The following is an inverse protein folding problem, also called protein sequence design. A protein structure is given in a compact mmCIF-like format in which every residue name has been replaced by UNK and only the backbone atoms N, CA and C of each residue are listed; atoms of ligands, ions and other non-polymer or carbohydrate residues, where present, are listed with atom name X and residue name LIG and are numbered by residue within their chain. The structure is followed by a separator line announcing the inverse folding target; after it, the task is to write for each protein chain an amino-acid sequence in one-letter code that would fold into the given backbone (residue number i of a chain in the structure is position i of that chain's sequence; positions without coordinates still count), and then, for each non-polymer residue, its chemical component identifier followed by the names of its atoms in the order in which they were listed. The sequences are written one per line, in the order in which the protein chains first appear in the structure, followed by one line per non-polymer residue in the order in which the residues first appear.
data_IF_576791515459
#
_entry.id   IF_576791515459
#
_cell.length_a   1.000
_cell.length_b   1.000
_cell.length_c   1.000
_cell.angle_alpha   90.00
_cell.angle_beta   90.00
_cell.angle_gamma   90.00
#
_symmetry.space_group_name_H-M   'P 1'
#
loop_
_entity.id
_entity.type
_entity.pdbx_description
1 polymer ?
#
# COMPACT_ATOMS: atom_id res chain seq x y z
N UNK A 1 14.84 -40.81 55.88
CA UNK A 1 15.26 -40.82 54.32
C UNK A 1 14.45 -40.94 53.16
N UNK A 2 13.81 -40.00 52.23
CA UNK A 2 13.23 -39.56 51.34
C UNK A 2 13.59 -38.27 50.95
N UNK A 3 14.56 -38.28 49.94
CA UNK A 3 15.22 -37.01 49.18
C UNK A 3 14.14 -36.66 48.20
N UNK A 4 12.85 -35.64 48.26
CA UNK A 4 12.18 -35.26 47.01
C UNK A 4 12.97 -34.43 46.03
N UNK A 5 13.39 -35.00 44.97
CA UNK A 5 13.91 -34.35 43.62
C UNK A 5 13.02 -33.15 43.06
N UNK A 6 13.24 -32.18 43.21
CA UNK A 6 12.20 -31.46 42.76
C UNK A 6 13.01 -30.84 41.09
N UNK A 7 12.72 -31.69 40.48
CA UNK A 7 13.08 -31.25 38.79
C UNK A 7 12.86 -29.80 38.42
N UNK A 8 13.66 -29.07 38.54
CA UNK A 8 13.36 -27.66 37.47
C UNK A 8 13.36 -27.77 36.10
N UNK A 9 12.62 -27.88 35.74
CA UNK A 9 12.37 -27.94 34.15
C UNK A 9 12.27 -26.28 33.81
N UNK A 10 13.19 -26.26 33.27
CA UNK A 10 13.95 -24.63 32.96
C UNK A 10 12.82 -25.09 31.19
N UNK A 11 11.69 -24.79 31.34
CA UNK A 11 11.39 -23.99 30.06
C UNK A 11 12.52 -22.78 29.24
N UNK A 12 12.92 -22.82 28.96
CA UNK A 12 13.66 -22.09 27.91
C UNK A 12 12.72 -21.63 26.76
N UNK A 13 11.80 -20.61 26.96
CA UNK A 13 11.21 -20.37 26.16
C UNK A 13 12.09 -19.59 24.79
N UNK A 14 12.13 -19.74 23.93
CA UNK A 14 12.64 -19.29 22.67
C UNK A 14 12.24 -18.03 22.67
N UNK A 15 13.31 -16.66 22.99
CA UNK A 15 13.32 -15.66 22.82
C UNK A 15 12.72 -15.00 21.25
N UNK A 16 11.41 -15.36 21.05
CA UNK A 16 11.03 -14.86 19.67
C UNK A 16 12.14 -13.67 19.15
N UNK A 17 12.97 -13.82 18.42
CA UNK A 17 14.03 -12.58 17.50
C UNK A 17 13.31 -11.81 17.35
N UNK A 18 12.40 -10.47 18.18
CA UNK A 18 11.66 -9.38 17.24
C UNK A 18 11.66 -9.21 16.08
N UNK A 19 10.63 -9.58 15.27
CA UNK A 19 10.17 -8.98 13.71
C UNK A 19 10.83 -8.35 13.02
N UNK A 20 12.15 -8.36 12.65
CA UNK A 20 12.97 -7.31 12.46
C UNK A 20 12.02 -6.74 11.12
N UNK A 21 12.02 -5.15 11.01
CA UNK A 21 11.26 -4.18 9.86
C UNK A 21 12.31 -4.80 8.49
N UNK A 22 12.11 -4.98 7.66
CA UNK A 22 12.64 -5.10 6.34
C UNK A 22 11.92 -4.12 5.31
N UNK A 23 13.12 -3.83 4.64
CA UNK A 23 12.61 -2.35 3.60
C UNK A 23 12.26 -3.45 2.17
N UNK A 24 11.01 -3.18 1.79
CA UNK A 24 10.26 -4.08 0.69
C UNK A 24 10.83 -3.09 -0.67
N UNK A 25 10.55 -1.70 -0.47
CA UNK A 25 11.30 -0.85 -2.01
C UNK A 25 11.45 0.64 -1.18
N UNK A 26 12.74 1.14 -2.02
CA UNK A 26 12.93 2.67 -1.89
C UNK A 26 12.38 2.99 -3.02
N UNK A 27 12.02 4.20 -3.54
CA UNK A 27 11.42 5.21 -4.70
C UNK A 27 12.26 6.53 -4.77
N UNK A 28 12.61 6.89 -5.26
CA UNK A 28 12.25 8.51 -5.65
C UNK A 28 11.72 9.10 -6.26
N UNK A 29 11.06 10.10 -4.83
CA UNK A 29 9.96 10.56 -5.76
C UNK A 29 10.37 12.04 -6.44
N UNK A 30 9.33 12.70 -7.01
CA UNK A 30 9.55 13.79 -7.48
C UNK A 30 10.42 14.97 -6.28
N UNK A 31 10.87 15.81 -6.81
CA UNK A 31 11.65 16.81 -5.85
C UNK A 31 12.46 16.23 -4.94
N UNK A 32 13.35 15.37 -5.54
CA UNK A 32 14.76 14.66 -4.56
C UNK A 32 14.33 13.96 -3.13
N UNK A 33 12.73 13.75 -3.28
CA UNK A 33 12.72 13.30 -1.92
C UNK A 33 12.27 11.49 -2.19
N UNK A 34 13.18 10.58 -1.41
CA UNK A 34 12.74 9.44 -1.09
C UNK A 34 11.95 8.74 0.11
N UNK A 35 11.38 7.67 -0.58
CA UNK A 35 10.41 6.73 0.11
C UNK A 35 10.86 5.31 0.27
N UNK A 36 10.52 4.95 1.21
CA UNK A 36 10.83 3.26 1.34
C UNK A 36 9.44 2.70 2.32
N UNK A 37 9.01 1.87 1.28
CA UNK A 37 8.33 0.84 1.76
C UNK A 37 8.63 -0.06 2.81
N UNK A 38 8.33 0.03 4.22
CA UNK A 38 9.03 -1.46 5.15
C UNK A 38 7.85 -1.99 5.47
N UNK A 39 8.13 -3.24 5.49
CA UNK A 39 7.55 -4.14 6.19
C UNK A 39 8.03 -4.60 7.46
N UNK A 40 6.98 -4.95 8.53
CA UNK A 40 6.64 -5.50 9.87
C UNK A 40 5.60 -6.52 9.49
N UNK A 41 6.73 -7.97 9.37
CA UNK A 41 6.22 -9.56 9.59
C UNK A 41 5.74 -9.55 11.09
N UNK A 42 4.31 -10.38 10.77
CA UNK A 42 3.70 -10.32 11.93
C UNK A 42 2.76 -11.88 12.46
N UNK A 43 2.42 -12.53 13.11
CA UNK A 43 1.90 -13.96 13.23
C UNK A 43 0.62 -13.60 11.93
N UNK A 44 -0.03 -12.50 11.82
CA UNK A 44 -1.07 -12.40 10.69
C UNK A 44 -1.23 -11.91 9.07
N UNK A 45 0.67 -11.70 9.25
CA UNK A 45 1.31 -11.04 7.73
C UNK A 45 2.09 -10.38 7.56
N UNK A 46 2.42 -9.78 6.70
CA UNK A 46 3.50 -7.93 6.41
C UNK A 46 2.20 -7.08 7.18
N UNK A 47 3.21 -5.90 8.39
CA UNK A 47 2.23 -4.49 8.29
C UNK A 47 3.07 -3.69 8.09
N UNK A 48 2.52 -3.04 6.64
CA UNK A 48 3.48 -1.83 6.10
C UNK A 48 3.59 -0.59 6.51
N UNK A 49 4.72 -0.08 6.54
CA UNK A 49 4.82 1.48 7.00
C UNK A 49 5.45 2.12 5.72
N UNK A 50 5.34 3.27 5.70
CA UNK A 50 6.16 3.89 5.02
C UNK A 50 7.49 5.03 5.65
N UNK A 51 8.59 5.24 5.16
CA UNK A 51 9.99 5.92 6.36
C UNK A 51 10.20 6.94 4.80
N UNK A 52 10.16 8.11 5.26
CA UNK A 52 10.75 9.52 4.27
C UNK A 52 11.34 10.36 5.77
N UNK A 53 12.76 10.05 5.36
CA UNK A 53 14.13 10.40 5.95
C UNK A 53 14.10 9.70 7.06
N UNK A 54 13.79 10.68 8.36
CA UNK A 54 13.60 9.79 9.89
C UNK A 54 12.27 9.39 10.40
N UNK A 55 11.09 9.95 9.52
CA UNK A 55 10.04 9.80 9.89
C UNK A 55 9.12 8.24 9.48
N UNK A 56 8.80 7.72 10.45
CA UNK A 56 7.83 6.53 9.77
C UNK A 56 6.56 6.65 10.04
N UNK A 57 5.66 6.50 9.28
CA UNK A 57 4.29 6.65 9.38
C UNK A 57 3.32 5.64 8.98
N UNK A 58 2.21 4.81 9.09
CA UNK A 58 1.71 4.04 8.22
C UNK A 58 1.15 4.44 6.87
N UNK A 59 1.44 2.96 6.26
CA UNK A 59 1.54 2.50 4.82
C UNK A 59 0.28 3.33 3.98
N UNK A 60 -1.14 2.97 4.98
CA UNK A 60 -2.65 3.27 4.45
C UNK A 60 -2.97 4.97 4.55
N UNK A 61 -2.78 5.95 3.51
CA UNK A 61 -2.98 7.20 3.50
C UNK A 61 -4.30 7.27 4.29
N UNK A 62 -5.24 7.09 3.82
CA UNK A 62 -6.75 7.29 4.36
C UNK A 62 -6.95 6.71 5.71
N UNK A 63 -6.08 6.15 6.11
CA UNK A 63 -6.27 5.50 7.95
C UNK A 63 -4.46 5.68 8.14
N UNK A 64 -3.53 6.80 8.05
CA UNK A 64 -2.75 6.82 8.44
C UNK A 64 -1.99 6.12 9.98
N UNK A 65 -2.68 6.26 11.02
CA UNK A 65 -2.47 5.79 12.36
C UNK A 65 -2.83 4.26 12.69
N UNK A 66 -3.99 3.82 11.64
CA UNK A 66 -4.16 2.33 11.72
C UNK A 66 -3.66 1.41 10.57
N UNK A 67 -2.46 1.50 10.38
CA UNK A 67 -1.70 0.51 8.99
C UNK A 67 -1.57 -0.83 9.95
N UNK A 68 -1.69 -0.94 10.96
CA UNK A 68 -1.72 -2.11 11.83
C UNK A 68 -3.09 -2.94 11.82
N UNK A 69 -4.59 -2.49 11.28
CA UNK A 69 -5.47 -2.62 10.95
C UNK A 69 -5.36 -3.89 9.60
N UNK A 70 -4.23 -3.73 8.82
CA UNK A 70 -4.23 -4.26 7.53
C UNK A 70 -2.33 -5.10 7.70
N UNK A 71 -2.89 -6.20 7.25
CA UNK A 71 -2.13 -7.30 7.48
C UNK A 71 -1.89 -8.27 6.30
N UNK A 72 -0.94 -8.74 5.52
CA UNK A 72 -1.43 -9.57 4.64
C UNK A 72 -0.25 -9.78 3.90
N UNK A 73 -0.45 -10.37 2.65
CA UNK A 73 0.90 -10.67 1.74
C UNK A 73 1.36 -9.69 0.35
N UNK A 74 2.30 -8.83 0.40
CA UNK A 74 2.94 -7.56 -0.18
C UNK A 74 2.86 -8.36 -2.03
N UNK A 75 1.41 -7.65 -2.37
CA UNK A 75 1.48 -8.19 -3.80
C UNK A 75 1.52 -7.23 -5.04
N UNK A 76 2.17 -6.01 -4.40
CA UNK A 76 2.78 -5.10 -5.66
C UNK A 76 3.54 -4.47 -5.11
N UNK A 77 5.00 -3.50 -5.21
CA UNK A 77 5.78 -2.91 -4.92
C UNK A 77 6.54 -2.29 -6.38
N UNK A 78 6.20 -0.45 -6.57
CA UNK A 78 6.77 -0.66 -7.93
C UNK A 78 6.89 1.15 -7.88
N UNK A 79 8.56 1.34 -8.27
CA UNK A 79 8.95 2.82 -8.56
C UNK A 79 8.39 2.78 -10.04
N UNK A 80 7.20 4.13 -10.50
CA UNK A 80 6.76 4.74 -11.20
C UNK A 80 6.60 6.04 -11.14
N UNK A 81 6.91 6.83 -12.23
CA UNK A 81 6.67 8.08 -12.54
C UNK A 81 7.33 9.21 -11.58
N UNK A 82 8.52 8.58 -10.26
CA UNK A 82 8.59 9.85 -9.38
C UNK A 82 7.91 9.69 -8.02
N UNK A 83 7.02 7.91 -7.79
CA UNK A 83 6.38 7.63 -6.99
C UNK A 83 6.21 6.29 -6.83
N UNK A 84 5.92 6.00 -5.79
CA UNK A 84 5.85 4.79 -5.09
C UNK A 84 4.31 3.87 -5.16
N UNK A 85 3.79 2.89 -5.86
CA UNK A 85 2.40 2.44 -6.13
C UNK A 85 3.31 0.67 -5.13
N UNK A 86 1.66 0.62 -4.18
CA UNK A 86 2.56 -0.68 -2.94
C UNK A 86 0.51 -1.25 -3.25
N UNK A 87 0.57 -2.47 -3.25
CA UNK A 87 -0.58 -3.29 -2.50
C UNK A 87 -0.37 -4.70 -1.85
N UNK A 88 -1.13 -4.89 -0.53
CA UNK A 88 -1.31 -5.45 -0.02
C UNK A 88 -2.11 -6.37 0.15
N UNK A 89 -2.13 -7.93 -0.15
CA UNK A 89 -3.53 -8.86 -0.03
C UNK A 89 -3.86 -9.23 1.53
N UNK A 90 -4.96 -8.09 1.74
CA UNK A 90 -5.36 -8.30 3.36
C UNK A 90 -6.64 -9.07 4.01
N UNK A 91 -6.92 -10.21 3.21
CA UNK A 91 -8.02 -11.44 2.86
C UNK A 91 -8.30 -11.73 1.90
N UNK A 92 -8.38 -12.36 1.61
CA UNK A 92 -8.32 -12.91 -0.03
C UNK A 92 -10.04 -13.23 -0.52
N UNK A 93 -10.54 -12.31 -1.16
CA UNK A 93 -9.78 -12.07 -2.55
C UNK A 93 -9.19 -10.37 -2.85
N UNK A 94 -9.31 -9.47 -1.32
CA UNK A 94 -9.44 -7.92 -1.32
C UNK A 94 -7.84 -7.67 -0.98
N UNK A 95 -7.56 -6.67 -1.93
CA UNK A 95 -6.43 -5.86 -2.21
C UNK A 95 -6.71 -4.50 -2.06
N UNK A 96 -5.93 -4.18 -0.60
CA UNK A 96 -5.70 -2.62 -0.10
C UNK A 96 -4.17 -2.21 -0.67
N UNK A 97 -4.03 -1.11 -1.38
CA UNK A 97 -2.80 -0.10 -1.99
C UNK A 97 -2.88 1.60 -1.73
N UNK A 98 -2.19 1.79 -2.09
CA UNK A 98 -1.75 3.33 -2.49
C UNK A 98 -0.82 3.92 -3.34
N UNK A 99 -1.08 5.17 -4.13
CA UNK A 99 -0.30 5.74 -4.71
C UNK A 99 0.30 6.68 -3.59
N UNK A 100 1.69 6.61 -3.79
CA UNK A 100 2.46 7.64 -2.77
C UNK A 100 3.31 8.84 -3.64
N UNK A 101 2.93 10.16 -3.92
CA UNK A 101 3.37 10.87 -4.56
C UNK A 101 4.53 11.75 -4.47
N UNK A 102 4.41 12.09 -2.77
CA UNK A 102 5.42 13.47 -2.24
C UNK A 102 5.31 12.96 -0.89
N UNK A 103 5.91 14.22 -0.49
CA UNK A 103 5.53 14.25 1.34
C UNK A 103 4.75 16.13 1.25
N UNK A 104 3.51 16.08 1.75
CA UNK A 104 2.76 17.60 1.76
C UNK A 104 3.84 18.77 2.19
N UNK A 105 3.88 19.76 1.38
CA UNK A 105 4.60 21.20 1.37
C UNK A 105 6.17 20.56 1.62
N UNK A 106 6.80 19.46 1.17
CA UNK A 106 7.84 19.40 1.97
C UNK A 106 8.33 19.54 3.55
N UNK A 107 8.95 19.08 4.36
CA UNK A 107 9.46 19.00 5.65
C UNK A 107 8.97 20.34 6.74
N UNK A 108 8.15 21.26 5.62
CA UNK A 108 7.60 22.55 6.14
C UNK A 108 6.19 22.72 6.26
N UNK A 109 5.41 21.62 5.80
CA UNK A 109 3.62 21.59 6.29
C UNK A 109 3.20 20.71 6.64
N UNK A 110 2.09 20.18 6.68
CA UNK A 110 1.54 18.88 7.24
C UNK A 110 2.50 18.22 7.37
N UNK A 111 2.86 17.33 8.39
CA UNK A 111 3.68 15.89 8.05
C UNK A 111 3.08 14.92 7.56
N UNK A 112 2.37 14.84 6.44
CA UNK A 112 1.95 13.98 5.51
C UNK A 112 2.26 13.43 4.66
N UNK A 113 1.93 11.70 4.10
CA UNK A 113 2.39 11.55 2.72
C UNK A 113 1.45 12.36 1.61
N UNK A 114 1.86 12.42 0.26
CA UNK A 114 0.89 13.14 -0.36
C UNK A 114 0.63 11.75 -1.13
N UNK A 115 -0.71 11.47 -1.75
CA UNK A 115 -1.24 10.28 -2.22
C UNK A 115 -2.72 10.03 -2.36
N UNK A 116 -3.00 8.71 -2.37
CA UNK A 116 -4.36 8.47 -2.56
C UNK A 116 -4.59 6.89 -2.11
N UNK A 117 -5.55 5.92 -1.79
CA UNK A 117 -5.13 4.70 -1.94
C UNK A 117 -6.62 4.03 -2.55
N UNK A 118 -6.41 3.07 -2.82
CA UNK A 118 -7.75 1.51 -3.52
C UNK A 118 -7.71 0.74 -2.66
N UNK A 119 -8.82 0.19 -2.81
CA UNK A 119 -9.17 -1.37 -2.31
C UNK A 119 -10.05 -2.04 -2.83
N UNK A 120 -9.93 -2.81 -3.72
CA UNK A 120 -10.20 -3.63 -5.00
C UNK A 120 -10.16 -4.73 -4.88
N UNK A 121 -10.62 -6.34 -5.63
CA UNK A 121 -10.34 -7.20 -5.87
C UNK A 121 -9.06 -8.23 -6.75
N UNK A 122 -8.72 -6.68 -7.25
CA UNK A 122 -7.90 -7.15 -8.66
C UNK A 122 -6.59 -6.05 -8.17
N UNK A 123 -5.13 -6.60 -8.46
CA UNK A 123 -4.09 -5.70 -8.65
C UNK A 123 -4.23 -4.84 -9.63
N UNK A 124 -3.98 -3.61 -9.93
CA UNK A 124 -4.14 -1.91 -10.76
C UNK A 124 -3.28 -2.71 -11.90
N UNK A 125 -3.83 -2.59 -13.50
CA UNK A 125 -3.42 -3.10 -14.61
C UNK A 125 -1.99 -1.72 -14.95
N UNK A 126 -2.79 -0.81 -14.39
CA UNK A 126 -1.95 0.68 -14.60
C UNK A 126 -2.28 1.92 -14.05
N UNK A 127 -0.81 2.62 -13.88
CA UNK A 127 -1.17 4.40 -13.56
C UNK A 127 -1.18 5.37 -14.81
N UNK A 128 -1.74 5.79 -14.95
CA UNK A 128 -2.00 6.78 -15.85
C UNK A 128 -1.70 8.47 -15.10
N UNK A 129 -0.37 9.07 -15.48
CA UNK A 129 -0.24 10.36 -14.88
C UNK A 129 -0.71 11.60 -15.56
N UNK A 130 -1.58 12.16 -15.72
CA UNK A 130 -2.20 13.25 -16.52
C UNK A 130 -1.99 14.54 -16.00
N UNK A 131 -1.60 15.63 -16.38
CA UNK A 131 -1.61 17.01 -16.03
C UNK A 131 -2.21 17.93 -14.80
N UNK A 132 -3.75 17.04 -14.93
CA UNK A 132 -4.69 17.86 -13.85
C UNK A 132 -5.03 16.64 -12.83
N UNK A 133 -4.90 15.10 -12.71
CA UNK A 133 -4.99 14.22 -12.26
C UNK A 133 -4.06 13.03 -12.77
N UNK A 134 -4.87 11.96 -12.03
CA UNK A 134 -3.94 10.71 -11.77
C UNK A 134 -5.10 9.90 -11.78
N UNK A 135 -4.61 8.93 -13.00
CA UNK A 135 -6.20 7.39 -12.61
C UNK A 135 -5.13 5.83 -12.22
N UNK A 136 -5.79 5.49 -10.85
CA UNK A 136 -5.33 4.09 -11.29
C UNK A 136 -6.37 3.31 -11.66
N UNK A 137 -5.99 2.44 -13.02
CA UNK A 137 -6.90 1.81 -13.74
C UNK A 137 -6.83 -0.31 -13.10
N UNK A 138 -7.98 -0.52 -12.83
CA UNK A 138 -8.18 -1.64 -12.54
C UNK A 138 -8.79 -2.72 -13.23
N UNK A 139 -9.16 -3.71 -13.70
CA UNK A 139 -9.82 -4.47 -14.79
C UNK A 139 -10.96 -5.23 -13.41
N UNK A 140 -12.10 -5.15 -13.74
CA UNK A 140 -12.94 -5.22 -12.89
C UNK A 140 -13.32 -6.80 -13.09
N UNK A 141 -13.54 -7.65 -12.08
CA UNK A 141 -14.11 -8.97 -12.29
C UNK A 141 -15.54 -9.05 -12.43
N UNK A 142 -15.45 -8.83 -13.78
CA UNK A 142 -17.43 -9.31 -14.26
C UNK A 142 -17.87 -9.49 -13.16
N UNK A 143 -19.26 -9.87 -12.60
CA UNK A 143 -19.77 -10.83 -11.90
C UNK A 143 -19.78 -10.62 -10.29
N UNK A 144 -18.60 -10.01 -9.88
CA UNK A 144 -18.47 -10.11 -8.35
C UNK A 144 -18.42 -8.81 -7.41
N UNK A 145 -19.65 -8.13 -6.88
CA UNK A 145 -18.60 -7.23 -5.96
C UNK A 145 -20.40 -6.28 -6.35
N UNK A 146 -20.05 -4.52 -6.17
CA UNK A 146 -21.16 -3.70 -6.43
C UNK A 146 -20.87 -3.06 -7.72
N UNK A 147 -19.63 -3.14 -8.94
CA UNK A 147 -19.28 -2.70 -9.51
C UNK A 147 -19.48 -3.02 -10.35
N UNK A 148 -20.22 -2.12 -11.65
CA UNK A 148 -20.90 -3.40 -12.89
C UNK A 148 -19.90 -2.85 -14.23
N UNK A 149 -19.36 -2.16 -13.94
CA UNK A 149 -18.35 -1.56 -15.30
C UNK A 149 -17.06 -2.76 -15.66
N UNK A 150 -16.92 -2.92 -16.58
CA UNK A 150 -15.21 -3.54 -16.60
C UNK A 150 -13.85 -3.14 -16.03
N UNK A 151 -14.12 -2.04 -16.06
CA UNK A 151 -12.54 -1.16 -15.57
C UNK A 151 -13.48 -0.72 -14.15
N UNK A 152 -12.82 -0.84 -12.84
CA UNK A 152 -12.35 0.50 -11.64
C UNK A 152 -11.74 1.03 -12.09
N UNK A 153 -11.79 2.19 -11.74
CA UNK A 153 -11.00 3.50 -12.14
C UNK A 153 -10.99 4.34 -10.91
N UNK A 154 -9.70 4.64 -10.01
CA UNK A 154 -9.74 5.34 -9.15
C UNK A 154 -8.72 6.78 -9.64
N UNK A 155 -9.91 7.96 -9.77
CA UNK A 155 -9.67 9.75 -10.11
C UNK A 155 -8.94 9.95 -8.76
N UNK A 156 -7.80 11.10 -8.59
CA UNK A 156 -7.28 11.76 -7.59
C UNK A 156 -7.97 12.77 -7.83
N UNK A 157 -8.47 13.48 -8.85
CA UNK A 157 -9.05 15.10 -8.55
C UNK A 157 -10.36 14.78 -8.21
N UNK A 158 -11.25 13.59 -8.13
CA UNK A 158 -12.38 13.44 -7.53
C UNK A 158 -11.92 13.37 -5.71
N UNK A 159 -13.08 14.01 -4.91
CA UNK A 159 -13.49 13.74 -3.28
C UNK A 159 -12.90 12.47 -3.46
N UNK A 160 -12.38 12.23 -1.79
CA UNK A 160 -12.43 10.50 -1.42
C UNK A 160 -13.36 9.70 -1.48
N UNK A 161 -14.62 9.90 -1.21
CA UNK A 161 -15.60 9.12 -1.12
C UNK A 161 -16.36 8.93 -2.99
N UNK A 162 -16.22 9.63 -3.67
CA UNK A 162 -16.55 9.80 -5.38
C UNK A 162 -15.07 9.32 -6.03
N UNK A 163 -14.16 9.23 -5.50
CA UNK A 163 -12.62 8.58 -6.46
C UNK A 163 -12.73 7.33 -6.58
N UNK A 164 -13.34 6.44 -6.48
CA UNK A 164 -13.32 5.40 -7.68
C UNK A 164 -15.10 5.44 -8.25
N UNK A 165 -15.07 4.66 -9.23
CA UNK A 165 -16.15 4.92 -10.06
C UNK A 165 -16.12 3.77 -11.24
N UNK A 166 -16.96 3.01 -11.93
CA UNK A 166 -16.92 1.85 -12.71
C UNK A 166 -17.09 2.26 -14.26
N UNK A 167 -16.55 1.93 -15.10
CA UNK A 167 -16.74 1.81 -16.96
C UNK A 167 -16.63 0.69 -17.55
N UNK A 168 -17.19 0.29 -18.32
CA UNK A 168 -16.70 -0.38 -19.81
C UNK A 168 -15.86 -0.15 -20.37
N UNK A 169 -15.53 1.40 -20.79
CA UNK A 169 -14.37 1.64 -21.54
C UNK A 169 -13.37 2.34 -20.30
N UNK A 170 -11.83 2.27 -21.38
CA UNK A 170 -10.58 3.13 -20.93
C UNK A 170 -11.45 4.68 -21.19
N UNK A 171 -10.92 5.68 -20.30
CA UNK A 171 -10.74 7.02 -20.68
C UNK A 171 -10.22 7.71 -21.57
N UNK A 172 -10.03 8.63 -22.11
CA UNK A 172 -9.38 8.78 -23.35
C UNK A 172 -7.73 8.40 -23.18
N UNK A 173 -6.71 8.30 -23.65
CA UNK A 173 -5.17 8.06 -23.19
C UNK A 173 -4.44 9.61 -23.66
N UNK A 174 -5.04 10.04 -24.13
CA UNK A 174 -4.76 11.87 -24.89
C UNK A 174 -4.73 12.14 -23.58
N UNK A 175 -3.29 13.06 -23.58
CA UNK A 175 -2.91 13.99 -22.44
C UNK A 175 -2.46 13.07 -21.04
N UNK A 176 -2.40 11.26 -21.06
CA UNK A 176 -1.72 10.83 -19.81
C UNK A 176 -0.47 10.22 -20.48
N UNK A 177 0.41 10.19 -19.62
CA UNK A 177 1.33 9.54 -19.24
C UNK A 177 1.03 7.93 -19.12
N UNK A 178 1.07 6.84 -19.55
CA UNK A 178 0.53 5.96 -19.18
C UNK A 178 1.62 4.65 -18.26
N UNK A 179 1.54 3.82 -17.67
CA UNK A 179 2.64 3.05 -16.51
C UNK A 179 2.00 2.03 -16.57
N UNK A 180 2.25 0.82 -17.39
CA UNK A 180 1.63 -0.72 -17.08
C UNK A 180 2.36 -1.34 -15.97
N UNK A 181 1.84 -1.84 -14.93
CA UNK A 181 1.90 -2.50 -13.69
C UNK A 181 2.24 -3.98 -13.72
N UNK A 182 1.84 -4.57 -14.82
CA UNK A 182 1.71 -6.07 -14.59
C UNK A 182 2.93 -6.22 -16.20
N UNK A 183 4.13 -7.09 -15.77
CA UNK A 183 5.02 -7.72 -16.06
C UNK A 183 5.75 -9.08 -15.85
#
# INVERSE_FOLDING_TARGET
MRIMLILLCFFSFPCFSGDKIKIVKTCQLKKNESVQLLSLRTIDGDTLYLKFRNVITGAFLDTPTKSYDFFGDVVLSQCINGSLIFALEYGSPYIKGCLVTGWENGFKGKNSPEGFCFAERNIPEAVWFGKNNILIIIRNQMDVGTWKGKYIIYDNAKKSGERAYSSDNLPSKDGYIIFALNK
#
